data_IF_321108272991
#
_entry.id   IF_321108272991
#
_cell.length_a   1.000
_cell.length_b   1.000
_cell.length_c   1.000
_cell.angle_alpha   90.00
_cell.angle_beta   90.00
_cell.angle_gamma   90.00
#
_symmetry.space_group_name_H-M   'P 1'
#
loop_
_entity.id
_entity.type
_entity.pdbx_description
1 polymer ?
#
# COMPACT_ATOMS: atom_id res chain seq x y z
N UNK A 1 -2.03 -19.65 -22.72
CA UNK A 1 -0.47 -19.01 -22.12
C UNK A 1 -1.22 -19.30 -20.25
N UNK A 2 -0.18 -19.86 -19.48
CA UNK A 2 -0.73 -20.43 -18.32
C UNK A 2 -1.05 -19.54 -17.21
N UNK A 3 -2.23 -19.57 -16.58
CA UNK A 3 -3.05 -18.98 -15.12
C UNK A 3 -2.18 -19.17 -14.48
N UNK A 4 -0.97 -18.60 -14.25
CA UNK A 4 0.65 -19.14 -13.47
C UNK A 4 0.81 -17.09 -12.86
N UNK A 5 0.08 -16.68 -12.51
CA UNK A 5 0.08 -15.40 -11.54
C UNK A 5 -1.14 -15.53 -11.26
N UNK A 6 -1.53 -16.06 -10.08
CA UNK A 6 -2.87 -16.02 -9.09
C UNK A 6 -2.17 -15.54 -7.59
N UNK A 7 -1.21 -15.05 -7.40
CA UNK A 7 -0.76 -14.99 -6.18
C UNK A 7 0.39 -13.70 -5.62
N UNK A 8 -0.25 -12.99 -5.51
CA UNK A 8 0.22 -12.06 -4.76
C UNK A 8 0.64 -11.90 -3.42
N UNK A 9 2.37 -12.02 -3.33
CA UNK A 9 2.71 -11.57 -2.16
C UNK A 9 3.07 -9.98 -1.59
N UNK A 10 2.37 -9.50 -0.46
CA UNK A 10 2.03 -8.46 0.01
C UNK A 10 3.24 -8.12 1.13
N UNK A 11 4.37 -7.68 1.15
CA UNK A 11 5.28 -7.23 2.10
C UNK A 11 5.21 -6.12 2.99
N UNK A 12 5.04 -6.37 4.44
CA UNK A 12 6.31 -5.35 5.07
C UNK A 12 7.16 -4.50 5.04
N UNK A 13 7.83 -3.42 4.79
CA UNK A 13 8.68 -3.25 4.31
C UNK A 13 10.10 -3.56 6.03
N UNK A 14 10.09 -2.47 6.68
CA UNK A 14 10.95 -2.25 8.08
C UNK A 14 10.63 -3.54 8.94
N UNK A 15 11.64 -4.76 9.26
CA UNK A 15 11.74 -5.55 9.92
C UNK A 15 10.88 -6.54 9.27
N UNK A 16 10.74 -6.80 8.08
CA UNK A 16 10.39 -7.92 7.38
C UNK A 16 11.34 -8.24 6.04
N UNK A 17 11.20 -6.99 5.35
CA UNK A 17 12.42 -7.20 3.73
C UNK A 17 13.89 -7.04 4.66
N UNK A 18 14.06 -6.01 5.48
CA UNK A 18 15.21 -5.35 6.05
C UNK A 18 15.17 -5.86 7.47
N UNK A 19 16.37 -5.89 8.10
CA UNK A 19 16.91 -5.26 9.70
C UNK A 19 15.73 -3.89 9.64
N UNK A 20 15.46 -3.58 10.85
CA UNK A 20 15.37 -2.13 11.35
C UNK A 20 16.05 -0.89 10.67
N UNK A 21 15.53 0.17 9.80
CA UNK A 21 16.19 1.29 9.43
C UNK A 21 17.28 0.99 8.77
N UNK A 22 17.37 -0.61 8.40
CA UNK A 22 18.57 -0.74 7.16
C UNK A 22 18.03 -0.77 5.67
N UNK A 23 19.12 -0.77 5.07
CA UNK A 23 18.85 -1.18 3.70
C UNK A 23 18.99 -2.42 3.25
N UNK A 24 18.30 -3.05 2.03
CA UNK A 24 18.20 -4.59 2.27
C UNK A 24 19.30 -4.95 1.64
N UNK A 25 19.48 -6.53 2.64
CA UNK A 25 20.83 -7.31 1.88
C UNK A 25 20.47 -7.80 1.06
N UNK A 26 21.68 -7.90 -0.16
CA UNK A 26 22.12 -8.58 -1.80
C UNK A 26 21.21 -9.68 -1.06
N UNK A 27 21.35 -10.29 -0.50
CA UNK A 27 21.08 -11.75 -0.50
C UNK A 27 19.36 -11.95 -0.35
N UNK A 28 18.38 -11.09 0.13
CA UNK A 28 17.15 -10.85 0.61
C UNK A 28 16.66 -9.94 -0.84
N UNK A 29 17.13 -9.33 -1.48
CA UNK A 29 16.72 -8.79 -2.93
C UNK A 29 17.14 -9.87 -3.82
N UNK A 30 18.06 -10.12 -3.76
CA UNK A 30 18.24 -11.58 -4.82
C UNK A 30 17.38 -12.58 -5.22
N UNK A 31 16.73 -12.94 -3.61
CA UNK A 31 15.89 -14.04 -3.64
C UNK A 31 14.42 -13.34 -4.02
N UNK A 32 14.11 -12.50 -3.63
CA UNK A 32 12.68 -11.68 -4.03
C UNK A 32 12.85 -11.42 -5.53
N UNK A 33 13.73 -11.05 -6.32
CA UNK A 33 13.81 -10.28 -7.73
C UNK A 33 13.57 -11.40 -8.73
N UNK A 34 14.78 -12.58 -7.72
CA UNK A 34 15.12 -13.75 -9.07
C UNK A 34 14.33 -15.15 -8.98
N UNK A 35 14.06 -14.75 -7.67
CA UNK A 35 13.65 -16.52 -6.81
C UNK A 35 11.91 -16.11 -6.92
N UNK A 36 11.47 -15.25 -6.09
CA UNK A 36 10.16 -15.27 -5.65
C UNK A 36 9.38 -14.74 -6.54
N UNK A 37 9.92 -13.95 -7.72
CA UNK A 37 8.87 -12.85 -9.12
C UNK A 37 9.03 -14.03 -10.24
N UNK A 38 9.44 -15.46 -9.97
CA UNK A 38 8.88 -16.30 -10.92
C UNK A 38 7.53 -17.09 -10.37
N UNK A 39 7.27 -17.04 -9.52
CA UNK A 39 6.28 -17.74 -8.52
C UNK A 39 5.06 -16.69 -8.44
N UNK A 40 5.32 -15.50 -7.55
CA UNK A 40 4.25 -14.64 -7.45
C UNK A 40 4.55 -13.24 -8.38
N UNK A 41 3.52 -11.88 -7.78
CA UNK A 41 4.23 -11.41 -7.96
C UNK A 41 4.08 -10.74 -6.51
N UNK A 42 5.17 -9.64 -6.85
CA UNK A 42 5.30 -8.81 -5.05
C UNK A 42 4.58 -7.53 -5.13
N UNK A 43 4.20 -7.06 -4.11
CA UNK A 43 3.95 -5.98 -3.86
C UNK A 43 4.50 -5.08 -2.65
N UNK A 44 4.67 -4.26 -2.45
CA UNK A 44 4.94 -3.62 -1.05
C UNK A 44 3.92 -2.54 0.15
N UNK A 45 4.21 -3.06 1.32
CA UNK A 45 3.52 -1.79 1.83
C UNK A 45 4.13 -1.68 3.26
N UNK A 46 4.14 -0.18 3.45
CA UNK A 46 4.60 0.50 4.58
C UNK A 46 3.92 1.94 5.07
N UNK A 47 4.08 1.86 6.11
CA UNK A 47 3.91 3.49 6.86
C UNK A 47 4.54 4.47 6.42
N UNK A 48 6.07 4.04 6.16
CA UNK A 48 6.84 5.16 5.38
C UNK A 48 6.17 6.17 4.59
N UNK A 49 7.03 7.19 4.00
CA UNK A 49 6.71 7.97 2.88
C UNK A 49 7.61 6.72 1.69
N UNK A 50 7.60 6.94 0.48
CA UNK A 50 8.05 6.45 -0.99
C UNK A 50 9.61 6.79 -0.61
N UNK A 51 10.09 8.01 -0.86
CA UNK A 51 11.47 8.06 -0.80
C UNK A 51 12.29 7.06 0.73
N UNK A 52 11.85 6.93 1.94
CA UNK A 52 12.31 5.94 2.82
C UNK A 52 12.26 4.50 2.65
N UNK A 53 10.79 4.38 1.78
CA UNK A 53 10.87 2.95 1.49
C UNK A 53 11.65 2.81 0.64
N UNK A 54 11.88 3.69 -0.45
CA UNK A 54 12.99 3.67 -1.31
C UNK A 54 14.72 3.21 -1.21
N UNK A 55 15.06 3.86 -0.27
CA UNK A 55 16.41 3.75 0.50
C UNK A 55 16.57 2.56 0.86
N UNK A 56 15.32 1.89 2.04
CA UNK A 56 15.55 0.62 2.59
C UNK A 56 15.52 -0.62 1.12
N UNK A 57 15.01 -0.02 0.01
CA UNK A 57 14.77 -1.18 -0.81
C UNK A 57 16.17 -1.46 -1.56
N UNK A 58 17.57 -0.35 -1.30
CA UNK A 58 18.47 -0.07 -2.23
C UNK A 58 18.13 0.75 -3.43
N UNK A 59 17.32 1.67 -3.80
CA UNK A 59 16.85 2.67 -4.29
C UNK A 59 15.79 2.55 -5.13
N UNK A 60 15.27 3.73 -6.05
CA UNK A 60 13.99 3.63 -7.48
C UNK A 60 14.34 2.27 -8.36
N UNK A 61 15.71 2.26 -8.60
CA UNK A 61 16.00 1.32 -9.41
C UNK A 61 15.32 0.07 -9.40
N UNK A 62 15.27 -0.35 -7.69
CA UNK A 62 14.70 -1.83 -7.54
C UNK A 62 13.32 -1.84 -7.53
N UNK A 63 12.43 -0.29 -6.98
CA UNK A 63 11.54 0.01 -6.69
C UNK A 63 10.71 -0.14 -7.65
N UNK A 64 11.06 0.53 -8.70
CA UNK A 64 10.03 0.82 -9.93
C UNK A 64 10.23 -0.95 -10.82
N UNK A 65 10.46 -1.63 -10.63
CA UNK A 65 10.58 -3.14 -10.85
C UNK A 65 9.41 -3.75 -10.48
N UNK A 66 9.26 -3.27 -8.72
CA UNK A 66 7.93 -3.79 -7.82
C UNK A 66 6.69 -3.35 -8.87
N UNK A 67 5.89 -4.42 -9.43
CA UNK A 67 4.55 -3.98 -9.72
C UNK A 67 4.06 -2.81 -8.65
N UNK A 68 3.29 -3.39 -7.24
CA UNK A 68 2.76 -2.45 -6.56
C UNK A 68 3.80 -1.84 -5.25
N UNK A 69 3.34 -1.02 -5.17
CA UNK A 69 4.34 -0.08 -3.82
C UNK A 69 3.36 0.98 -2.82
N UNK A 70 2.64 0.97 -1.94
CA UNK A 70 1.59 1.36 -0.95
C UNK A 70 2.80 2.36 -0.12
N UNK A 71 2.65 3.04 -0.01
CA UNK A 71 4.22 3.91 1.16
C UNK A 71 2.65 4.34 1.82
N UNK A 72 2.80 4.93 3.07
CA UNK A 72 1.96 6.01 3.78
C UNK A 72 0.55 4.99 4.57
N UNK A 73 0.46 3.58 4.65
CA UNK A 73 0.29 2.41 4.88
C UNK A 73 -1.50 2.49 3.76
N UNK A 74 -0.75 2.67 2.25
CA UNK A 74 -1.76 2.97 1.25
C UNK A 74 -2.38 3.75 1.07
N UNK A 75 -2.55 5.37 1.66
CA UNK A 75 -2.46 6.58 1.00
C UNK A 75 -1.48 7.21 0.06
N UNK A 76 -0.44 6.30 -0.55
CA UNK A 76 0.25 6.55 -1.53
C UNK A 76 0.39 5.45 -2.61
N UNK A 77 -0.14 4.94 -3.68
CA UNK A 77 0.11 3.80 -4.46
C UNK A 77 0.26 3.78 -5.73
N UNK A 78 1.61 3.77 -6.12
CA UNK A 78 2.07 3.62 -7.23
C UNK A 78 2.42 1.67 -7.50
N UNK A 79 1.95 2.31 -9.28
CA UNK A 79 2.34 1.07 -9.84
C UNK A 79 2.87 1.18 -10.97
N UNK A 80 4.08 0.50 -11.01
CA UNK A 80 5.33 0.79 -11.59
C UNK A 80 5.84 1.58 -11.83
N UNK A 81 6.18 2.67 -10.59
CA UNK A 81 6.74 3.70 -10.50
C UNK A 81 5.26 4.87 -10.45
N UNK A 82 3.99 4.41 -11.12
CA UNK A 82 3.40 5.56 -11.42
C UNK A 82 2.24 5.75 -10.12
N UNK A 83 2.14 7.06 -9.77
CA UNK A 83 1.49 7.04 -8.91
C UNK A 83 -0.05 6.85 -9.46
N UNK A 84 -1.10 6.23 -9.14
CA UNK A 84 -2.35 5.91 -9.47
C UNK A 84 -3.69 6.80 -8.67
N UNK A 85 -3.55 6.84 -7.76
CA UNK A 85 -4.40 7.30 -6.74
C UNK A 85 -4.52 9.44 -6.56
N UNK A 86 -5.21 9.72 -7.01
CA UNK A 86 -5.01 11.64 -6.67
C UNK A 86 -5.62 11.63 -6.05
N UNK A 87 -6.53 10.79 -5.72
CA UNK A 87 -7.94 11.84 -4.67
C UNK A 87 -8.60 10.40 -3.94
N UNK A 88 -8.41 10.07 -2.45
CA UNK A 88 -8.31 9.09 -1.44
C UNK A 88 -9.71 9.31 -0.87
N UNK A 89 -10.56 8.56 -0.75
CA UNK A 89 -11.76 8.50 -0.01
C UNK A 89 -11.55 7.58 1.51
N UNK A 90 -11.53 8.11 2.25
CA UNK A 90 -11.53 7.09 3.19
C UNK A 90 -12.83 6.62 3.95
N UNK A 91 -13.47 5.69 4.05
CA UNK A 91 -14.44 5.31 5.31
C UNK A 91 -14.33 4.65 6.19
N UNK A 92 -14.50 4.90 7.52
CA UNK A 92 -14.13 4.38 8.77
C UNK A 92 -15.71 4.58 9.51
N UNK A 93 -15.39 3.62 10.50
CA UNK A 93 -16.50 3.45 11.93
C UNK A 93 -16.02 3.88 12.84
N UNK A 94 -14.51 3.61 13.12
CA UNK A 94 -14.00 4.05 14.27
C UNK A 94 -12.51 4.84 14.06
N UNK A 95 -13.30 6.09 13.94
CA UNK A 95 -12.78 7.32 13.93
C UNK A 95 -12.54 8.62 14.96
N UNK A 96 -13.20 7.92 16.13
CA UNK A 96 -12.38 8.77 17.29
C UNK A 96 -11.01 8.66 18.14
N UNK A 97 -10.60 9.47 18.79
CA UNK A 97 -8.92 9.52 19.33
C UNK A 97 -8.38 8.22 19.88
N UNK A 98 -7.75 7.02 19.50
CA UNK A 98 -7.22 6.14 20.00
C UNK A 98 -8.16 5.08 19.40
N UNK A 99 -8.48 5.35 18.81
CA UNK A 99 -9.06 4.25 17.32
C UNK A 99 -8.30 3.60 16.35
N UNK A 100 -8.56 2.42 15.85
CA UNK A 100 -7.80 2.05 14.91
C UNK A 100 -7.73 2.80 13.35
N UNK A 101 -9.47 3.69 13.30
CA UNK A 101 -9.16 3.99 11.48
C UNK A 101 -8.69 5.60 12.08
N UNK A 102 -8.52 6.40 13.18
CA UNK A 102 -8.32 7.62 13.66
C UNK A 102 -7.46 8.28 12.45
N UNK A 103 -5.90 7.17 12.70
CA UNK A 103 -5.14 7.58 11.79
C UNK A 103 -5.07 7.89 9.99
N UNK A 104 -5.73 7.36 9.49
CA UNK A 104 -6.36 7.19 8.66
C UNK A 104 -7.15 8.37 8.28
N UNK A 105 -8.38 8.42 8.81
CA UNK A 105 -9.35 9.39 8.94
C UNK A 105 -9.14 10.84 8.54
N UNK A 106 -7.85 11.07 9.87
CA UNK A 106 -7.77 12.32 10.14
C UNK A 106 -6.83 12.88 9.37
N UNK A 107 -6.14 11.80 8.33
CA UNK A 107 -4.54 12.28 7.47
C UNK A 107 -5.26 13.10 6.44
N UNK A 108 -4.46 14.29 6.16
CA UNK A 108 -4.56 15.35 5.44
C UNK A 108 -4.82 14.93 3.74
N UNK A 109 -4.07 13.72 3.45
CA UNK A 109 -4.60 12.72 2.05
C UNK A 109 -5.46 12.27 1.79
N UNK A 110 -6.59 12.41 2.95
CA UNK A 110 -8.22 11.38 2.57
C UNK A 110 -9.34 12.53 3.06
N UNK A 111 -9.99 12.51 2.00
CA UNK A 111 -11.28 12.75 2.94
C UNK A 111 -12.00 11.63 3.41
N UNK A 112 -12.07 11.76 4.59
CA UNK A 112 -12.46 10.56 5.66
C UNK A 112 -14.40 11.37 5.51
N UNK A 113 -14.82 9.89 5.51
CA UNK A 113 -16.39 9.92 5.74
C UNK A 113 -16.25 8.64 6.88
N UNK A 114 -16.72 9.18 8.26
CA UNK A 114 -17.29 8.43 9.34
C UNK A 114 -18.66 7.69 8.52
N UNK A 115 -18.72 6.22 8.90
CA UNK A 115 -19.81 5.38 8.89
C UNK A 115 -20.42 4.69 9.97
N UNK A 116 -21.29 4.49 9.99
CA UNK A 116 -21.77 3.72 11.35
C UNK A 116 -22.72 2.47 10.82
N UNK A 117 -22.63 1.60 9.73
CA UNK A 117 -23.19 0.06 8.92
C UNK A 117 -22.74 0.25 7.41
N UNK A 118 -22.67 -0.82 6.98
CA UNK A 118 -22.69 -1.11 5.98
C UNK A 118 -23.66 -0.17 4.73
N UNK A 119 -24.88 -0.11 5.42
CA UNK A 119 -26.03 0.60 4.30
C UNK A 119 -25.95 1.52 4.73
N UNK A 120 -25.33 2.46 5.58
CA UNK A 120 -25.06 3.93 5.79
C UNK A 120 -23.04 4.13 4.15
N UNK A 121 -22.44 3.02 4.65
CA UNK A 121 -21.62 2.87 3.86
C UNK A 121 -22.31 3.47 2.39
N UNK A 122 -22.95 2.48 1.49
CA UNK A 122 -23.75 2.57 0.56
C UNK A 122 -24.17 3.89 0.39
N UNK A 123 -25.13 4.39 0.75
CA UNK A 123 -25.83 5.49 0.69
C UNK A 123 -24.83 6.86 0.08
N UNK A 124 -23.60 6.57 1.34
CA UNK A 124 -22.56 7.90 1.21
C UNK A 124 -22.01 7.60 -0.14
N UNK A 125 -21.38 6.02 -0.26
CA UNK A 125 -20.49 5.64 -1.79
C UNK A 125 -21.83 6.32 -2.89
N UNK A 126 -22.83 5.86 -2.83
CA UNK A 126 -23.95 6.44 -3.99
C UNK A 126 -23.91 8.01 -4.23
N UNK A 127 -23.72 8.80 -3.11
CA UNK A 127 -23.92 10.09 -3.30
C UNK A 127 -22.85 10.71 -3.74
N UNK A 128 -21.52 10.02 -3.58
CA UNK A 128 -19.93 10.67 -3.52
C UNK A 128 -19.50 10.29 -4.79
N UNK A 129 -19.84 9.09 -5.36
CA UNK A 129 -19.64 8.75 -6.66
C UNK A 129 -20.97 9.03 -7.88
N UNK A 130 -22.27 9.60 -7.60
CA UNK A 130 -23.34 9.58 -8.12
C UNK A 130 -23.98 8.66 -8.76
N UNK A 131 -23.61 7.33 -7.99
CA UNK A 131 -24.56 5.96 -8.57
C UNK A 131 -25.72 5.61 -8.20
N UNK A 132 -26.33 5.53 -8.60
CA UNK A 132 -28.17 5.07 -8.97
C UNK A 132 -28.41 3.67 -8.06
#
# INVERSE_FOLDING_TARGET
MSDKKKILCLFDVDGTLTEPRKIISTEMKDFLMNKVRLNADIALVGGSDLQKISEQMGGFEVLSKIPFVFSENGLVAHKYGVEFSKKIHFFGDKTEKGENDYEIFTCSKVIGHKVTSPSDTMEQLKTILNIS
#
